data_IF_741013642673
#
_entry.id   IF_741013642673
#
_cell.length_a   1.000
_cell.length_b   1.000
_cell.length_c   1.000
_cell.angle_alpha   90.00
_cell.angle_beta   90.00
_cell.angle_gamma   90.00
#
_symmetry.space_group_name_H-M   'P 1'
#
loop_
_entity.id
_entity.type
_entity.pdbx_description
1 polymer ?
#
# COMPACT_ATOMS: atom_id res chain seq x y z
N UNK A 1 -24.14 -5.69 -3.27
CA UNK A 1 -23.12 -6.83 -4.14
C UNK A 1 -22.00 -6.81 -3.37
N UNK A 2 -21.34 -7.70 -3.48
CA UNK A 2 -20.27 -7.46 -1.63
C UNK A 2 -19.25 -7.95 -2.24
N UNK A 3 -17.96 -7.24 -3.04
CA UNK A 3 -16.99 -7.70 -3.72
C UNK A 3 -16.59 -8.84 -2.54
N UNK A 4 -16.37 -10.20 -2.87
CA UNK A 4 -15.52 -11.16 -1.97
C UNK A 4 -14.02 -10.75 -2.24
N UNK A 5 -13.74 -10.64 -0.61
CA UNK A 5 -12.57 -10.10 -0.87
C UNK A 5 -11.38 -11.15 -0.78
N UNK A 6 -11.03 -11.35 -1.59
CA UNK A 6 -9.84 -13.05 -1.73
C UNK A 6 -8.50 -13.13 -1.64
N UNK A 7 -8.50 -13.47 -0.02
CA UNK A 7 -7.13 -13.78 0.26
C UNK A 7 -6.36 -14.20 0.14
N UNK A 8 -5.58 -13.74 -0.35
CA UNK A 8 -4.14 -14.67 -1.16
C UNK A 8 -3.74 -15.61 0.19
N UNK A 9 -3.42 -16.51 0.04
CA UNK A 9 -3.23 -17.74 1.22
C UNK A 9 -1.63 -17.30 1.54
N UNK A 10 -1.64 -16.43 2.83
CA UNK A 10 -0.62 -16.85 3.92
C UNK A 10 -0.11 -15.02 4.16
N UNK A 11 -1.06 -13.65 3.05
CA UNK A 11 -0.19 -12.45 3.43
C UNK A 11 -1.75 -11.93 4.24
N UNK A 12 -1.49 -10.95 5.54
CA UNK A 12 -1.84 -10.38 5.78
C UNK A 12 -2.56 -9.13 5.10
N UNK A 13 -3.54 -9.19 4.59
CA UNK A 13 -3.61 -8.15 3.41
C UNK A 13 -5.36 -8.23 2.96
N UNK A 14 -6.06 -7.50 2.92
CA UNK A 14 -7.64 -7.67 2.04
C UNK A 14 -7.57 -6.27 0.50
N UNK A 15 -7.40 -6.88 -0.24
CA UNK A 15 -7.29 -5.88 -1.87
C UNK A 15 -8.78 -6.69 -2.62
N UNK A 16 -8.89 -5.52 -3.91
CA UNK A 16 -10.00 -6.12 -4.38
C UNK A 16 -9.63 -7.24 -5.11
N UNK A 17 -8.46 -7.57 -6.10
CA UNK A 17 -8.13 -8.90 -6.98
C UNK A 17 -6.75 -8.54 -7.13
N UNK A 18 -5.54 -9.28 -6.31
CA UNK A 18 -4.55 -9.47 -6.35
C UNK A 18 -3.64 -9.80 -7.72
N UNK A 19 -4.71 -10.40 -8.32
CA UNK A 19 -3.74 -10.53 -10.08
C UNK A 19 -3.36 -9.48 -10.90
N UNK A 20 -3.88 -8.08 -10.23
CA UNK A 20 -3.87 -6.76 -11.11
C UNK A 20 -2.60 -6.05 -10.50
N UNK A 21 -1.79 -6.75 -9.99
CA UNK A 21 -0.77 -6.31 -9.10
C UNK A 21 0.40 -6.09 -10.20
N UNK A 22 0.63 -6.90 -11.16
CA UNK A 22 1.26 -7.26 -12.18
C UNK A 22 1.30 -5.18 -12.96
N UNK A 23 0.21 -5.12 -13.27
CA UNK A 23 0.06 -3.86 -13.69
C UNK A 23 -0.37 -3.09 -12.87
N UNK A 24 -0.19 -2.75 -11.87
CA UNK A 24 0.10 -1.81 -10.51
C UNK A 24 1.73 -1.53 -10.87
N UNK A 25 2.35 -2.77 -10.54
CA UNK A 25 4.18 -2.46 -10.58
C UNK A 25 4.29 -1.66 -11.73
N UNK A 26 3.62 -1.95 -12.93
CA UNK A 26 4.10 -1.20 -14.25
C UNK A 26 3.76 0.25 -14.00
N UNK A 27 2.63 0.78 -13.60
CA UNK A 27 2.18 2.28 -13.41
C UNK A 27 2.99 2.69 -12.20
N UNK A 28 3.17 1.78 -10.88
CA UNK A 28 4.74 2.50 -10.08
C UNK A 28 6.07 2.98 -10.66
N UNK A 29 6.47 1.91 -11.49
CA UNK A 29 7.91 2.39 -12.20
C UNK A 29 7.44 3.60 -12.96
N UNK A 30 6.53 3.30 -13.52
CA UNK A 30 6.18 4.65 -14.30
C UNK A 30 6.49 5.83 -13.23
N UNK A 31 5.46 6.17 -12.26
CA UNK A 31 5.35 6.98 -11.09
C UNK A 31 7.12 7.33 -10.33
N UNK A 32 7.77 6.67 -10.24
CA UNK A 32 9.18 6.81 -9.64
C UNK A 32 9.62 7.51 -10.48
N UNK A 33 9.35 7.77 -12.03
CA UNK A 33 10.29 8.97 -12.81
C UNK A 33 9.45 10.43 -12.35
N UNK A 34 8.29 10.36 -12.14
CA UNK A 34 7.76 11.49 -11.83
C UNK A 34 7.78 11.60 -10.46
N UNK A 35 8.16 11.37 -9.86
CA UNK A 35 8.58 11.95 -7.91
C UNK A 35 10.44 11.71 -7.92
N UNK A 36 10.67 12.62 -7.95
CA UNK A 36 12.15 12.62 -7.80
C UNK A 36 12.54 13.09 -6.33
N UNK A 37 11.42 13.41 -5.69
CA UNK A 37 11.95 13.86 -4.46
C UNK A 37 12.03 12.59 -3.41
N UNK A 38 11.10 11.89 -3.66
CA UNK A 38 10.73 10.53 -2.89
C UNK A 38 12.19 9.50 -3.44
N UNK A 39 12.45 9.42 -4.63
CA UNK A 39 13.58 8.69 -5.00
C UNK A 39 14.95 9.12 -4.89
N UNK A 40 15.09 10.32 -4.29
CA UNK A 40 16.21 11.32 -3.91
C UNK A 40 16.41 10.97 -2.33
N UNK A 41 14.93 10.62 -1.67
CA UNK A 41 15.11 10.37 -0.41
C UNK A 41 15.67 9.20 -0.02
N UNK A 42 14.68 8.03 -0.80
CA UNK A 42 15.27 6.61 -0.99
C UNK A 42 16.60 6.77 -1.22
N UNK A 43 17.27 7.11 -2.28
CA UNK A 43 19.00 6.65 -2.81
C UNK A 43 19.90 7.62 -1.66
N UNK A 44 19.32 8.30 -0.89
CA UNK A 44 19.92 9.16 0.04
C UNK A 44 20.04 8.30 1.30
N UNK A 45 18.90 7.96 1.71
CA UNK A 45 18.64 7.00 3.66
C UNK A 45 18.83 5.47 3.96
N UNK A 46 18.06 4.76 2.54
CA UNK A 46 18.05 3.20 2.20
C UNK A 46 19.39 2.48 2.51
N UNK A 47 20.32 3.17 3.22
CA UNK A 47 21.66 2.42 3.42
C UNK A 47 21.82 2.80 4.81
N UNK A 48 21.52 3.55 5.30
CA UNK A 48 21.30 3.71 6.72
C UNK A 48 20.03 3.45 7.15
N UNK A 49 18.94 3.37 6.64
CA UNK A 49 17.83 2.53 7.12
C UNK A 49 17.37 3.19 8.85
N UNK A 50 17.17 4.60 7.97
CA UNK A 50 17.04 5.47 9.40
C UNK A 50 15.52 4.95 10.03
N UNK A 51 14.09 4.29 9.53
CA UNK A 51 13.39 4.09 9.97
C UNK A 51 13.22 2.56 10.60
N UNK A 52 14.31 2.07 11.00
CA UNK A 52 14.76 0.66 11.44
C UNK A 52 13.93 0.57 12.78
N UNK A 53 12.72 -0.59 12.47
CA UNK A 53 12.45 -0.43 13.96
C UNK A 53 10.89 0.37 14.27
N UNK A 54 10.67 1.28 12.80
CA UNK A 54 9.82 1.83 13.35
C UNK A 54 8.30 1.40 12.77
N UNK A 55 7.40 1.37 13.14
CA UNK A 55 6.40 0.46 13.03
C UNK A 55 5.06 1.82 12.29
N UNK A 56 4.66 2.20 11.38
CA UNK A 56 4.23 3.06 10.38
C UNK A 56 2.81 2.56 10.05
N UNK A 57 1.88 2.50 11.00
CA UNK A 57 0.27 2.56 10.17
C UNK A 57 0.03 3.80 9.52
N UNK A 58 -0.52 3.75 7.89
CA UNK A 58 -0.84 4.60 7.17
C UNK A 58 -1.99 4.75 6.54
N UNK A 59 -2.83 5.79 6.62
CA UNK A 59 -4.55 5.99 5.85
C UNK A 59 -4.53 6.90 5.14
N UNK A 60 -3.95 7.18 4.00
CA UNK A 60 -3.80 7.99 2.69
C UNK A 60 -4.55 7.18 1.67
N UNK A 61 -4.92 7.64 0.39
CA UNK A 61 -5.49 7.16 -0.78
C UNK A 61 -4.94 6.51 -0.88
N UNK A 62 -5.26 5.12 -1.03
CA UNK A 62 -3.87 3.94 -1.52
C UNK A 62 -4.24 3.82 -3.42
N UNK A 63 -3.40 4.99 -3.94
CA UNK A 63 -2.96 5.19 -5.36
C UNK A 63 -1.87 4.87 -5.05
N UNK A 64 -0.98 4.95 -6.71
CA UNK A 64 0.36 4.62 -7.22
C UNK A 64 0.95 5.31 -6.48
N UNK A 65 0.73 6.81 -6.28
CA UNK A 65 1.24 7.87 -5.83
C UNK A 65 1.62 7.33 -4.20
N UNK A 66 1.12 6.93 -3.88
CA UNK A 66 1.00 6.51 -2.14
C UNK A 66 1.77 5.25 -2.25
N UNK A 67 1.44 4.50 -3.17
CA UNK A 67 2.79 3.05 -3.31
C UNK A 67 4.11 2.97 -3.37
N UNK A 68 4.09 4.36 -3.94
CA UNK A 68 5.86 4.97 -4.10
C UNK A 68 6.02 5.15 -2.67
N UNK A 69 5.36 5.96 -1.95
CA UNK A 69 5.72 6.38 -0.59
C UNK A 69 5.83 5.45 0.29
N UNK A 70 4.79 4.18 -0.05
CA UNK A 70 5.10 3.05 1.13
C UNK A 70 6.38 2.64 1.08
N UNK A 71 6.66 1.90 -0.28
CA UNK A 71 8.01 1.55 -0.68
C UNK A 71 8.96 2.43 -0.46
N UNK A 72 8.64 3.40 -0.31
CA UNK A 72 10.18 4.40 0.40
C UNK A 72 10.18 4.28 2.08
N UNK A 73 8.94 4.22 2.51
CA UNK A 73 9.42 4.69 3.85
C UNK A 73 9.73 2.64 4.59
N UNK A 74 9.57 1.72 3.70
CA UNK A 74 9.90 0.76 3.93
C UNK A 74 11.29 0.17 3.31
N UNK A 75 12.04 0.81 2.21
CA UNK A 75 13.62 0.77 1.73
C UNK A 75 14.21 1.80 3.14
N UNK A 76 13.46 2.65 3.75
CA UNK A 76 14.02 2.93 5.06
C UNK A 76 14.18 2.11 6.05
N UNK A 77 13.01 1.33 5.81
CA UNK A 77 13.90 -0.01 7.45
C UNK A 77 12.38 0.20 8.04
N UNK A 78 11.37 0.96 7.56
CA UNK A 78 9.95 0.81 8.28
C UNK A 78 8.95 -0.37 7.93
N UNK A 79 8.47 -0.88 9.26
CA UNK A 79 7.21 -2.01 9.27
C UNK A 79 6.36 -1.10 8.86
N UNK A 80 5.60 -1.28 7.73
CA UNK A 80 4.43 -0.90 7.27
C UNK A 80 3.24 -1.47 7.11
N UNK A 81 1.81 -0.76 7.53
CA UNK A 81 0.61 -1.50 7.37
C UNK A 81 -0.17 -0.37 6.48
N UNK A 82 -0.92 -0.69 6.02
CA UNK A 82 -1.79 0.52 5.21
C UNK A 82 -3.29 0.42 4.96
N UNK A 83 -4.41 1.51 5.39
CA UNK A 83 -5.83 1.51 4.72
C UNK A 83 -5.95 2.83 3.81
N UNK A 84 -6.86 2.71 3.47
CA UNK A 84 -7.55 3.88 2.72
C UNK A 84 -7.93 4.96 3.45
N UNK A 85 -8.11 6.49 3.45
CA UNK A 85 -9.03 7.15 3.89
C UNK A 85 -10.18 7.86 3.35
N UNK A 86 -10.54 6.62 2.23
CA UNK A 86 -11.65 7.07 1.46
C UNK A 86 -12.19 6.42 0.32
N UNK A 87 -13.25 5.77 0.68
CA UNK A 87 -13.99 4.44 0.38
C UNK A 87 -14.03 4.19 -1.12
N UNK A 88 -13.67 5.35 -1.87
CA UNK A 88 -13.78 5.39 -3.61
C UNK A 88 -12.48 5.80 -4.11
N UNK A 89 -11.05 6.02 -3.48
CA UNK A 89 -10.01 6.72 -3.99
C UNK A 89 -8.94 5.99 -4.30
N UNK A 90 -9.54 4.52 -3.54
CA UNK A 90 -8.38 3.48 -3.90
C UNK A 90 -7.86 2.71 -5.20
N UNK A 91 -7.04 2.64 -6.19
CA UNK A 91 -6.50 2.32 -7.34
C UNK A 91 -6.12 0.89 -7.00
N UNK A 92 -7.04 0.09 -7.26
CA UNK A 92 -6.83 -1.58 -7.12
C UNK A 92 -5.50 -2.29 -7.11
N UNK A 93 -5.29 -1.92 -8.56
CA UNK A 93 -3.90 -2.11 -8.95
C UNK A 93 -3.02 -2.02 -7.86
N UNK A 94 -2.82 -1.03 -7.78
CA UNK A 94 -2.18 -0.15 -6.96
C UNK A 94 -2.27 -0.62 -5.61
N UNK A 95 -2.83 -1.19 -5.13
CA UNK A 95 -3.01 -2.09 -3.95
C UNK A 95 -2.61 -3.19 -3.63
N UNK A 96 -3.39 -3.55 -5.05
CA UNK A 96 -2.50 -5.40 -5.52
C UNK A 96 -1.02 -5.32 -5.70
N UNK A 97 -0.67 -4.37 -6.13
CA UNK A 97 1.07 -3.87 -6.18
C UNK A 97 1.67 -4.48 -5.30
N UNK A 98 1.27 -3.54 -3.96
CA UNK A 98 1.94 -3.31 -2.97
C UNK A 98 1.51 -4.70 -1.70
N UNK A 99 0.51 -4.83 -1.70
CA UNK A 99 -0.03 -6.28 -1.15
C UNK A 99 1.04 -7.69 -1.66
N UNK A 100 1.25 -7.71 -2.87
CA UNK A 100 1.95 -8.71 -3.97
C UNK A 100 3.33 -8.65 -3.11
N UNK A 101 4.05 -7.35 -2.66
CA UNK A 101 5.22 -7.32 -1.51
C UNK A 101 5.36 -7.42 -0.39
N UNK A 102 4.23 -8.60 -0.02
CA UNK A 102 4.30 -8.77 1.40
C UNK A 102 3.92 -7.66 2.50
N UNK A 103 3.53 -6.26 1.55
CA UNK A 103 3.13 -5.50 2.97
C UNK A 103 1.48 -5.61 2.92
N UNK A 104 1.08 -5.72 4.22
CA UNK A 104 0.17 -5.46 4.80
C UNK A 104 -1.07 -4.28 4.41
N UNK A 105 -1.88 -4.59 3.40
CA UNK A 105 -2.80 -3.50 2.70
C UNK A 105 -4.18 -4.13 3.04
N UNK A 106 -5.37 -3.06 3.65
CA UNK A 106 -6.11 -3.52 3.88
C UNK A 106 -7.35 -2.17 2.72
N UNK A 107 -7.54 -2.57 1.41
CA UNK A 107 -8.26 -1.40 0.42
C UNK A 107 -8.44 -1.90 -0.50
N UNK A 108 -9.61 -0.99 -0.53
CA UNK A 108 -10.35 -1.60 -2.32
C UNK A 108 -11.31 -0.44 -3.22
N UNK A 109 -11.30 -0.38 -3.62
CA UNK A 109 -12.03 0.73 -4.44
C UNK A 109 -14.41 0.28 -4.62
N UNK A 110 -14.55 1.35 -3.84
CA UNK A 110 -15.81 0.91 -3.60
C UNK A 110 -16.38 -0.03 -2.21
N UNK A 111 -15.60 0.42 -1.27
CA UNK A 111 -16.13 0.07 -0.01
C UNK A 111 -17.16 0.45 0.96
N UNK A 112 -18.30 -0.75 1.68
CA UNK A 112 -19.38 0.20 2.33
C UNK A 112 -18.34 0.71 3.58
N UNK A 113 -18.90 1.60 4.67
CA UNK A 113 -18.30 2.24 5.76
C UNK A 113 -17.87 1.19 6.61
N UNK A 114 -18.61 0.33 7.23
CA UNK A 114 -17.91 -0.88 7.77
C UNK A 114 -17.07 -1.40 7.51
N UNK A 115 -16.54 -1.76 5.98
CA UNK A 115 -15.65 -2.56 5.57
C UNK A 115 -14.60 -1.75 5.87
N UNK A 116 -14.61 0.08 5.60
CA UNK A 116 -13.55 1.01 5.38
C UNK A 116 -13.32 0.95 7.16
N UNK A 117 -14.07 1.17 8.28
CA UNK A 117 -13.48 1.07 9.68
C UNK A 117 -13.02 -0.45 9.88
N UNK A 118 -13.38 -1.57 9.11
CA UNK A 118 -12.62 -2.68 9.66
C UNK A 118 -11.24 -2.65 8.95
N UNK A 119 -11.19 -2.36 8.02
CA UNK A 119 -9.67 -1.92 7.34
C UNK A 119 -9.26 -1.11 7.88
N UNK A 120 -9.33 0.25 8.45
CA UNK A 120 -8.56 0.93 9.51
C UNK A 120 -8.35 0.28 10.99
N UNK A 121 -9.09 -0.80 11.44
CA UNK A 121 -8.54 -1.45 12.06
C UNK A 121 -7.63 -2.55 11.97
N UNK A 122 -7.85 -3.08 11.14
CA UNK A 122 -6.65 -4.24 10.80
C UNK A 122 -5.62 -3.76 10.19
N UNK A 123 -5.18 -2.24 10.19
CA UNK A 123 -4.41 -1.05 9.31
C UNK A 123 -3.42 -1.39 10.67
N UNK A 124 -3.97 -0.86 11.77
CA UNK A 124 -3.69 -0.32 13.49
C UNK A 124 -3.17 -1.64 14.02
N UNK A 125 -3.51 -3.02 13.94
CA UNK A 125 -3.68 -4.40 14.82
C UNK A 125 -1.86 -4.79 14.63
#
# INVERSE_FOLDING_TARGET
MNALAHTATGADCKVADITLADFGRKEIDIAEHEMPGLMSIRRKYAATQPLRGVRVTGSLHMTIQTAVLIETLKDLGADVRWASCNIFSTQDHAAAAIAKTGTPVFAWKGETLEEYWDCTLDALS
#
